data_IF_700704757251
#
_entry.id   IF_700704757251
#
_cell.length_a   1.000
_cell.length_b   1.000
_cell.length_c   1.000
_cell.angle_alpha   90.00
_cell.angle_beta   90.00
_cell.angle_gamma   90.00
#
_symmetry.space_group_name_H-M   'P 1'
#
loop_
_entity.id
_entity.type
_entity.pdbx_description
1 polymer ?
#
# COMPACT_ATOMS: atom_id res chain seq x y z
N UNK A 1 1.66 -18.91 -11.89
CA UNK A 1 0.17 -17.41 -11.55
C UNK A 1 1.56 -16.44 -12.06
N UNK A 2 0.70 -15.33 -12.88
CA UNK A 2 1.54 -14.24 -13.25
C UNK A 2 0.74 -13.11 -12.48
N UNK A 3 1.61 -12.10 -11.72
CA UNK A 3 1.12 -11.10 -10.55
C UNK A 3 1.55 -10.18 -11.15
N UNK A 4 0.17 -9.04 -11.73
CA UNK A 4 0.28 -7.44 -11.91
C UNK A 4 0.42 -6.46 -11.15
N UNK A 5 0.53 -6.79 -9.40
CA UNK A 5 0.72 -6.50 -8.17
C UNK A 5 2.25 -6.96 -7.35
N UNK A 6 2.63 -6.38 -7.07
CA UNK A 6 2.97 -6.85 -5.49
C UNK A 6 2.63 -7.24 -4.43
N UNK A 7 1.32 -6.87 -4.48
CA UNK A 7 0.30 -7.33 -3.09
C UNK A 7 -0.29 -8.52 -3.19
N UNK A 8 -0.23 -8.98 -4.63
CA UNK A 8 -0.47 -10.44 -5.18
C UNK A 8 0.69 -11.27 -4.79
N UNK A 9 1.38 -10.49 -5.05
CA UNK A 9 3.01 -11.85 -4.46
C UNK A 9 2.67 -11.98 -2.65
N UNK A 10 2.69 -10.92 -1.78
CA UNK A 10 2.64 -10.90 -0.34
C UNK A 10 1.28 -11.36 -0.40
N UNK A 11 0.30 -11.89 -0.67
CA UNK A 11 -1.05 -12.61 -0.99
C UNK A 11 -0.49 -14.41 -0.31
N UNK A 12 0.43 -14.64 -1.85
CA UNK A 12 0.65 -15.78 -2.03
C UNK A 12 1.80 -16.26 -1.29
N UNK A 13 2.48 -15.40 -0.61
CA UNK A 13 3.76 -15.78 0.14
C UNK A 13 3.21 -15.85 2.01
N UNK A 14 2.10 -15.12 2.00
CA UNK A 14 1.63 -15.58 3.41
C UNK A 14 0.91 -16.56 3.31
N UNK A 15 0.03 -17.90 2.18
CA UNK A 15 -0.22 -18.74 2.07
C UNK A 15 0.73 -19.99 1.98
N UNK A 16 2.28 -19.66 1.90
CA UNK A 16 3.14 -20.91 1.29
C UNK A 16 2.94 -21.18 -0.01
N UNK A 17 2.43 -20.25 -1.12
CA UNK A 17 2.14 -20.12 -2.60
C UNK A 17 2.85 -19.29 -3.33
N UNK A 18 4.21 -19.11 -2.77
CA UNK A 18 4.59 -18.00 -3.82
C UNK A 18 5.75 -18.34 -4.75
N UNK A 19 6.06 -19.75 -4.60
CA UNK A 19 6.62 -20.53 -5.42
C UNK A 19 5.65 -20.92 -6.86
N UNK A 20 4.16 -20.40 -6.97
CA UNK A 20 3.82 -20.71 -8.08
C UNK A 20 4.08 -19.37 -8.99
N UNK A 21 4.66 -18.16 -8.71
CA UNK A 21 4.55 -16.97 -9.08
C UNK A 21 5.87 -17.20 -10.41
N UNK A 22 5.12 -17.01 -11.44
CA UNK A 22 6.39 -17.30 -12.73
C UNK A 22 6.37 -16.09 -13.67
N UNK A 23 5.74 -15.08 -13.01
CA UNK A 23 6.01 -14.13 -13.78
C UNK A 23 5.62 -12.71 -12.94
N UNK A 24 5.82 -11.57 -13.19
CA UNK A 24 5.58 -10.02 -11.91
C UNK A 24 5.50 -8.97 -13.07
N UNK A 25 4.78 -8.03 -13.15
CA UNK A 25 4.83 -6.71 -13.63
C UNK A 25 6.01 -5.03 -12.69
N UNK A 26 6.92 -5.23 -13.52
CA UNK A 26 7.78 -4.24 -12.77
C UNK A 26 8.97 -5.41 -11.89
N UNK A 27 9.71 -5.97 -12.39
CA UNK A 27 10.65 -6.66 -11.16
C UNK A 27 11.29 -5.91 -9.84
N UNK A 28 11.80 -4.64 -10.44
CA UNK A 28 12.20 -3.34 -9.48
C UNK A 28 10.95 -2.71 -8.47
N UNK A 29 10.11 -3.18 -8.66
CA UNK A 29 8.79 -2.85 -7.81
C UNK A 29 8.68 -4.25 -6.59
N UNK A 30 9.36 -5.45 -7.02
CA UNK A 30 8.88 -6.48 -5.77
C UNK A 30 10.61 -6.58 -4.97
N UNK A 31 9.69 -6.57 -3.72
CA UNK A 31 10.22 -6.72 -2.23
C UNK A 31 10.75 -7.97 -1.49
N UNK A 32 9.65 -8.65 -2.15
CA UNK A 32 9.71 -10.13 -1.97
C UNK A 32 10.92 -11.18 -2.09
N UNK A 33 11.24 -11.47 -0.82
CA UNK A 33 13.11 -12.47 -0.89
C UNK A 33 12.97 -13.50 -1.60
N UNK A 34 11.93 -14.16 -1.68
CA UNK A 34 11.67 -15.24 -2.69
C UNK A 34 11.53 -15.20 -4.51
N UNK A 35 10.95 -13.99 -4.62
CA UNK A 35 10.90 -13.43 -6.22
C UNK A 35 12.08 -13.07 -6.45
N UNK A 36 12.70 -12.35 -5.78
CA UNK A 36 14.67 -11.86 -5.90
C UNK A 36 15.28 -12.91 -5.85
N UNK A 37 15.14 -14.00 -4.78
CA UNK A 37 15.94 -15.07 -5.26
C UNK A 37 15.89 -15.91 -6.44
N UNK A 38 14.98 -16.10 -6.98
CA UNK A 38 14.47 -16.42 -8.24
C UNK A 38 14.10 -16.00 -9.30
N UNK A 39 15.00 -14.36 -9.86
CA UNK A 39 14.89 -13.62 -10.75
C UNK A 39 15.02 -13.99 -12.11
N UNK A 40 15.70 -15.09 -11.90
CA UNK A 40 15.99 -15.61 -13.57
C UNK A 40 15.25 -16.43 -14.06
N UNK A 41 14.39 -16.98 -13.27
CA UNK A 41 13.14 -17.71 -13.54
C UNK A 41 12.35 -17.11 -13.63
N UNK A 42 11.85 -16.54 -12.74
CA UNK A 42 10.34 -15.67 -12.58
C UNK A 42 10.71 -14.19 -13.80
N UNK A 43 9.76 -14.62 -14.68
CA UNK A 43 10.04 -13.16 -15.43
C UNK A 43 9.21 -11.75 -15.33
N UNK A 44 9.89 -10.57 -15.43
CA UNK A 44 9.26 -9.59 -15.85
C UNK A 44 8.86 -9.24 -17.10
N UNK A 45 7.56 -9.16 -16.93
CA UNK A 45 6.27 -8.90 -17.34
C UNK A 45 6.44 -7.11 -18.21
N UNK A 46 7.19 -6.30 -17.57
CA UNK A 46 7.18 -5.03 -17.98
C UNK A 46 6.02 -4.36 -17.17
N UNK A 47 6.16 -2.87 -17.62
CA UNK A 47 5.14 -1.94 -17.22
C UNK A 47 4.02 -1.79 -18.45
N UNK A 48 4.15 -2.43 -19.92
CA UNK A 48 3.25 -2.96 -20.69
C UNK A 48 3.54 -4.34 -20.71
N UNK A 49 2.65 -5.15 -21.04
CA UNK A 49 2.67 -6.84 -20.78
C UNK A 49 3.39 -7.07 -22.11
N UNK A 50 4.53 -7.67 -22.10
CA UNK A 50 4.86 -8.82 -22.80
C UNK A 50 4.40 -10.04 -23.54
N UNK A 51 3.34 -9.74 -23.99
CA UNK A 51 2.36 -11.26 -24.54
C UNK A 51 3.05 -12.29 -25.18
N UNK A 52 4.44 -11.92 -25.78
CA UNK A 52 4.75 -13.05 -26.49
C UNK A 52 6.03 -13.93 -25.19
N UNK A 53 5.88 -13.43 -24.14
CA UNK A 53 6.81 -13.87 -23.17
C UNK A 53 5.74 -14.30 -22.09
N UNK A 54 4.13 -13.59 -22.22
CA UNK A 54 3.40 -14.02 -21.54
C UNK A 54 2.89 -15.62 -21.54
N UNK A 55 2.66 -15.74 -23.31
CA UNK A 55 2.51 -16.77 -24.25
C UNK A 55 3.31 -18.13 -23.50
N UNK A 56 4.38 -17.39 -23.91
CA UNK A 56 5.76 -18.44 -23.79
C UNK A 56 6.00 -19.60 -22.61
N UNK A 57 5.38 -18.56 -21.14
CA UNK A 57 5.33 -18.76 -19.99
C UNK A 57 4.30 -19.96 -19.75
N UNK A 58 3.22 -20.32 -20.37
CA UNK A 58 1.85 -20.84 -20.21
C UNK A 58 1.10 -20.56 -18.69
N UNK A 59 0.93 -19.25 -18.43
CA UNK A 59 0.44 -19.36 -17.20
C UNK A 59 -0.71 -19.77 -16.97
N UNK A 60 -1.06 -20.48 -15.56
CA UNK A 60 -2.88 -21.32 -15.48
C UNK A 60 -3.40 -19.73 -14.90
N UNK A 61 -3.12 -18.56 -14.34
CA UNK A 61 -3.77 -17.41 -14.43
C UNK A 61 -2.73 -16.48 -14.25
N UNK A 62 -3.38 -15.20 -14.50
CA UNK A 62 -3.11 -14.26 -14.82
C UNK A 62 -3.75 -13.02 -13.93
N UNK A 63 -2.99 -12.90 -12.54
CA UNK A 63 -3.81 -11.60 -11.48
C UNK A 63 -3.80 -10.37 -11.94
N UNK A 64 -4.70 -9.64 -12.25
CA UNK A 64 -5.02 -8.27 -12.77
C UNK A 64 -5.08 -7.27 -11.31
N UNK A 65 -4.95 -5.96 -11.96
CA UNK A 65 -5.74 -5.01 -11.00
C UNK A 65 -6.45 -3.99 -11.92
N UNK A 66 -7.46 -3.16 -11.47
CA UNK A 66 -8.35 -2.55 -12.55
C UNK A 66 -8.48 -0.71 -12.77
N UNK A 67 -6.81 -0.56 -12.75
CA UNK A 67 -7.00 0.91 -12.43
C UNK A 67 -6.46 1.52 -13.95
N UNK A 68 -7.29 2.34 -14.79
CA UNK A 68 -7.10 2.71 -15.91
C UNK A 68 -7.79 2.51 -16.95
N UNK A 69 -7.68 3.33 -18.25
CA UNK A 69 -8.51 2.97 -19.55
C UNK A 69 -7.68 1.85 -20.52
N UNK A 70 -6.41 1.52 -19.99
CA UNK A 70 -5.38 0.91 -20.49
C UNK A 70 -6.07 -0.76 -20.12
N UNK A 71 -6.49 -0.77 -19.31
CA UNK A 71 -7.11 -2.52 -18.79
C UNK A 71 -7.94 -3.07 -20.01
N UNK A 72 -8.91 -2.07 -20.77
CA UNK A 72 -9.67 -2.89 -21.60
C UNK A 72 -8.51 -4.34 -22.48
N UNK A 73 -8.03 -3.09 -22.92
CA UNK A 73 -6.80 -3.42 -24.31
C UNK A 73 -5.94 -4.55 -23.66
N UNK A 74 -5.55 -4.67 -22.02
CA UNK A 74 -5.21 -5.76 -22.05
C UNK A 74 -5.56 -7.23 -21.80
N UNK A 75 -7.16 -6.83 -21.00
CA UNK A 75 -8.26 -8.06 -21.13
C UNK A 75 -8.78 -8.62 -22.23
N UNK A 76 -8.90 -7.56 -22.85
CA UNK A 76 -9.34 -8.16 -25.00
C UNK A 76 -7.90 -9.13 -25.38
N UNK A 77 -6.74 -8.57 -25.09
CA UNK A 77 -5.56 -9.64 -25.68
C UNK A 77 -5.53 -10.65 -24.81
N UNK A 78 -5.64 -11.02 -23.54
CA UNK A 78 -5.52 -12.36 -22.86
C UNK A 78 -6.70 -13.13 -23.15
N UNK A 79 -7.88 -12.68 -23.47
CA UNK A 79 -9.08 -13.02 -24.27
C UNK A 79 -8.79 -13.78 -25.63
N UNK A 80 -8.24 -12.65 -26.29
CA UNK A 80 -7.41 -13.84 -27.76
C UNK A 80 -6.45 -14.66 -27.81
N UNK A 81 -5.75 -14.38 -26.66
CA UNK A 81 -4.73 -15.55 -26.43
C UNK A 81 -5.15 -16.71 -25.54
N UNK A 82 -6.60 -16.64 -25.40
CA UNK A 82 -7.17 -17.67 -24.12
C UNK A 82 -6.08 -18.17 -23.27
N UNK A 83 -5.79 -16.54 -22.47
CA UNK A 83 -5.13 -16.48 -21.15
C UNK A 83 -5.94 -16.25 -20.09
N UNK A 84 -6.49 -17.37 -19.29
CA UNK A 84 -7.14 -16.89 -18.02
C UNK A 84 -6.99 -15.88 -17.25
N UNK A 85 -7.52 -15.12 -16.84
CA UNK A 85 -7.05 -13.61 -16.06
C UNK A 85 -8.27 -13.46 -15.07
N UNK A 86 -7.90 -13.00 -13.93
CA UNK A 86 -9.27 -12.13 -12.87
C UNK A 86 -8.88 -11.09 -12.14
N UNK A 87 -9.29 -10.09 -11.73
CA UNK A 87 -9.37 -8.83 -11.90
C UNK A 87 -9.38 -8.92 -9.75
N UNK A 88 -8.40 -8.86 -9.23
CA UNK A 88 -8.54 -8.38 -7.60
C UNK A 88 -7.98 -7.17 -7.57
N UNK A 89 -9.15 -6.90 -6.39
CA UNK A 89 -10.09 -5.58 -6.15
C UNK A 89 -9.25 -5.15 -4.53
N UNK A 90 -8.52 -5.51 -4.17
CA UNK A 90 -7.89 -5.18 -2.88
C UNK A 90 -7.76 -3.84 -2.37
N UNK A 91 -7.77 -2.96 -3.73
CA UNK A 91 -7.02 -1.31 -3.58
C UNK A 91 -8.82 -0.70 -3.53
N UNK A 92 -9.33 -1.18 -3.96
CA UNK A 92 -11.12 -0.50 -3.32
C UNK A 92 -11.92 -0.82 -2.40
N UNK A 93 -10.99 -1.73 -1.33
CA UNK A 93 -11.48 -1.96 0.10
C UNK A 93 -11.23 -0.58 1.00
N UNK A 94 -12.60 -0.18 1.95
CA UNK A 94 -12.48 0.89 2.84
C UNK A 94 -11.52 0.73 3.90
N UNK A 95 -11.64 -0.71 4.14
CA UNK A 95 -10.56 -1.09 5.83
C UNK A 95 -9.63 -1.65 5.10
N UNK A 96 -8.53 -1.80 6.46
CA UNK A 96 -7.39 -2.52 5.69
C UNK A 96 -7.45 -3.97 5.92
N UNK A 97 -8.44 -4.29 7.09
CA UNK A 97 -8.77 -5.87 6.97
C UNK A 97 -9.67 -6.33 5.89
N UNK A 98 -10.72 -5.10 4.87
CA UNK A 98 -10.80 -5.96 3.96
C UNK A 98 -10.11 -6.14 2.64
N UNK A 99 -8.55 -5.04 2.65
CA UNK A 99 -7.87 -5.58 1.99
C UNK A 99 -7.09 -6.65 1.98
N UNK A 100 -6.64 -7.11 3.53
CA UNK A 100 -5.97 -8.14 4.14
C UNK A 100 -7.33 -9.46 3.49
N UNK A 101 -8.26 -9.69 3.48
CA UNK A 101 -9.31 -10.64 2.79
C UNK A 101 -9.28 -10.96 1.87
N UNK A 102 -8.51 -10.15 1.15
CA UNK A 102 -8.36 -10.93 -0.47
C UNK A 102 -7.57 -11.79 -0.42
N UNK A 103 -6.95 -12.12 0.81
CA UNK A 103 -5.69 -13.34 0.66
C UNK A 103 -6.26 -14.95 0.79
N UNK A 104 -8.28 -15.11 1.45
CA UNK A 104 -8.93 -15.91 1.53
C UNK A 104 -9.28 -16.41 -0.45
N UNK A 105 -9.73 -15.43 -0.68
CA UNK A 105 -9.86 -15.30 -2.47
C UNK A 105 -9.13 -15.94 -3.39
N UNK A 106 -7.30 -15.36 -3.11
CA UNK A 106 -6.23 -16.09 -3.96
C UNK A 106 -6.27 -17.44 -2.98
N UNK A 107 -6.38 -17.65 -1.41
CA UNK A 107 -6.28 -19.29 -1.30
C UNK A 107 -6.44 -20.02 -2.05
N UNK A 108 -8.18 -19.44 -2.32
CA UNK A 108 -9.07 -20.51 -3.29
C UNK A 108 -8.16 -21.20 -4.67
N UNK A 109 -8.00 -19.89 -5.74
CA UNK A 109 -7.61 -20.54 -6.39
C UNK A 109 -5.93 -21.05 -6.74
N UNK A 110 -5.39 -21.47 -5.37
CA UNK A 110 -3.99 -22.39 -5.30
C UNK A 110 -4.62 -23.78 -4.45
N UNK A 111 -5.75 -23.90 -4.31
CA UNK A 111 -6.21 -25.02 -3.44
C UNK A 111 -5.55 -25.01 -2.29
N UNK A 112 -5.59 -23.35 -1.85
CA UNK A 112 -5.19 -23.32 -0.05
C UNK A 112 -6.01 -22.94 0.86
N UNK A 113 -6.87 -23.01 0.70
CA UNK A 113 -8.52 -22.60 1.29
C UNK A 113 -8.28 -22.42 2.34
N UNK A 114 -7.81 -23.36 3.39
CA UNK A 114 -7.99 -23.97 4.75
C UNK A 114 -6.79 -23.10 5.17
N UNK A 115 -5.46 -23.07 4.92
CA UNK A 115 -4.14 -21.87 5.05
C UNK A 115 -4.66 -20.91 5.29
N UNK A 116 -5.34 -20.68 3.92
CA UNK A 116 -5.93 -18.95 4.00
C UNK A 116 -6.60 -18.36 4.86
N UNK A 117 -8.04 -18.83 5.33
CA UNK A 117 -8.90 -18.92 6.42
C UNK A 117 -8.08 -19.06 7.29
N UNK A 118 -7.41 -19.60 7.68
CA UNK A 118 -6.22 -19.95 9.20
C UNK A 118 -5.39 -18.95 9.15
N UNK A 119 -4.57 -18.10 7.97
CA UNK A 119 -3.82 -16.96 7.99
C UNK A 119 -4.36 -15.89 8.28
N UNK A 120 -5.99 -15.65 7.41
CA UNK A 120 -6.88 -14.30 7.96
C UNK A 120 -6.91 -14.51 9.07
N UNK A 121 -7.75 -15.85 9.63
CA UNK A 121 -8.58 -15.44 11.23
C UNK A 121 -7.42 -14.94 12.42
N UNK A 122 -6.16 -14.72 12.39
CA UNK A 122 -5.25 -14.34 13.19
C UNK A 122 -5.39 -13.01 12.50
N UNK A 123 -5.18 -12.25 11.54
CA UNK A 123 -4.85 -9.90 11.23
C UNK A 123 -5.48 -9.81 11.69
N UNK A 124 -7.06 -10.40 11.78
CA UNK A 124 -7.69 -9.16 12.80
C UNK A 124 -7.90 -9.44 14.18
N UNK A 125 -7.53 -10.39 14.77
CA UNK A 125 -6.78 -10.30 16.15
C UNK A 125 -5.95 -9.55 16.58
N UNK A 126 -4.52 -9.64 15.71
CA UNK A 126 -3.83 -8.48 16.12
C UNK A 126 -3.88 -7.18 15.71
N UNK A 127 -4.95 -6.82 15.00
CA UNK A 127 -5.08 -5.36 14.38
C UNK A 127 -5.85 -5.19 15.80
N UNK A 128 -6.67 -5.65 15.91
CA UNK A 128 -7.39 -5.40 16.94
C UNK A 128 -7.11 -5.18 18.41
N UNK A 129 -6.17 -6.03 18.18
CA UNK A 129 -4.74 -5.43 19.93
C UNK A 129 -4.04 -4.39 19.40
N UNK A 130 -3.45 -4.19 18.84
CA UNK A 130 -3.11 -3.32 18.44
C UNK A 130 -3.91 -1.52 18.05
N UNK A 131 -5.45 -1.65 17.93
CA UNK A 131 -6.37 -0.57 18.17
C UNK A 131 -6.87 -0.25 18.90
N UNK A 132 -6.80 -1.25 20.27
CA UNK A 132 -7.20 -0.85 21.54
C UNK A 132 -6.20 -0.40 22.50
N UNK A 133 -4.78 -0.15 22.08
CA UNK A 133 -3.71 0.65 22.55
C UNK A 133 -4.46 2.18 22.92
N UNK A 134 -5.10 2.41 21.43
CA UNK A 134 -5.76 4.22 21.45
C UNK A 134 -7.18 4.31 21.58
N UNK A 135 -7.29 3.66 22.51
CA UNK A 135 -9.46 3.30 22.88
C UNK A 135 -9.41 4.53 23.60
N UNK A 136 -8.41 4.92 24.57
CA UNK A 136 -8.39 5.70 25.46
C UNK A 136 -7.55 7.03 25.39
N UNK A 137 -6.86 7.39 24.10
CA UNK A 137 -6.07 8.49 23.92
C UNK A 137 -6.57 9.73 23.52
N UNK A 138 -6.68 10.79 24.23
CA UNK A 138 -7.35 11.83 24.34
C UNK A 138 -7.07 12.87 23.55
N UNK A 139 -5.94 12.85 22.94
CA UNK A 139 -5.65 14.08 21.99
C UNK A 139 -5.23 13.47 21.11
N UNK A 140 -5.36 13.65 19.46
CA UNK A 140 -5.69 13.04 18.49
C UNK A 140 -4.30 14.14 17.72
N UNK A 141 -3.57 13.82 17.20
CA UNK A 141 -2.43 14.41 16.46
C UNK A 141 -3.17 14.45 15.04
N UNK A 142 -3.33 15.81 14.23
CA UNK A 142 -3.93 15.65 13.40
C UNK A 142 -2.57 15.76 12.23
N UNK A 143 -2.84 14.69 11.20
CA UNK A 143 -2.40 14.26 9.98
C UNK A 143 -2.64 14.79 8.23
N UNK A 144 -1.71 15.26 7.91
CA UNK A 144 -1.60 15.52 6.74
C UNK A 144 -1.09 14.18 6.00
N UNK A 145 -1.60 13.54 4.63
CA UNK A 145 -0.79 12.36 4.00
C UNK A 145 -0.70 13.00 2.33
N UNK A 146 0.24 12.64 1.89
CA UNK A 146 0.38 12.40 0.31
C UNK A 146 1.75 13.89 0.33
N UNK A 147 1.99 14.19 -1.08
CA UNK A 147 2.85 15.21 -1.48
C UNK A 147 1.82 15.60 -2.51
N UNK A 148 1.71 16.76 -3.45
CA UNK A 148 1.39 17.30 -4.50
C UNK A 148 1.80 16.52 -5.93
N UNK A 149 1.08 16.40 -7.05
CA UNK A 149 1.64 16.22 -7.92
C UNK A 149 1.33 17.37 -9.32
N UNK A 150 2.06 18.30 -9.60
CA UNK A 150 2.15 19.45 -10.28
C UNK A 150 1.31 20.57 -9.76
N UNK A 151 0.42 21.10 -9.75
CA UNK A 151 -0.69 22.04 -9.30
C UNK A 151 -1.99 21.30 -8.68
N UNK A 152 -1.72 20.09 -8.19
CA UNK A 152 -2.43 19.03 -7.78
C UNK A 152 -2.40 18.30 -6.04
N UNK A 153 -2.85 18.36 -5.30
CA UNK A 153 -3.07 17.08 -4.56
C UNK A 153 -4.50 16.51 -3.91
N UNK A 154 -4.07 14.95 -4.60
CA UNK A 154 -4.67 13.68 -4.55
C UNK A 154 -5.20 13.50 -2.77
N UNK A 155 -5.99 13.76 -2.42
CA UNK A 155 -6.93 13.69 -1.14
C UNK A 155 -7.61 12.81 -0.83
N UNK A 156 -7.17 11.56 0.06
CA UNK A 156 -8.04 10.62 0.37
C UNK A 156 -9.58 10.75 0.77
N UNK A 157 -10.11 9.78 0.32
CA UNK A 157 -11.55 9.74 1.30
C UNK A 157 -11.38 9.86 2.68
N UNK A 158 -12.13 10.36 3.53
CA UNK A 158 -12.39 9.79 5.08
C UNK A 158 -12.89 7.95 4.87
N UNK A 159 -13.25 7.84 4.01
CA UNK A 159 -13.77 6.40 3.79
C UNK A 159 -12.52 5.61 4.19
N UNK A 160 -11.68 6.11 3.23
CA UNK A 160 -10.55 5.41 2.64
C UNK A 160 -9.87 4.48 3.85
N UNK A 161 -9.14 3.34 3.35
CA UNK A 161 -8.43 2.40 4.13
C UNK A 161 -7.35 3.29 5.21
N UNK A 162 -6.52 4.20 4.34
CA UNK A 162 -5.44 4.70 5.07
C UNK A 162 -6.61 6.04 6.15
N UNK A 163 -7.29 6.54 5.84
CA UNK A 163 -8.26 7.30 7.35
C UNK A 163 -8.68 6.43 7.95
N UNK A 164 -8.51 5.10 7.64
CA UNK A 164 -9.51 4.46 8.77
C UNK A 164 -8.20 4.31 9.73
N UNK A 165 -7.02 3.73 9.27
CA UNK A 165 -5.75 3.61 9.98
C UNK A 165 -4.95 4.70 10.90
N UNK A 166 -5.33 6.27 10.43
CA UNK A 166 -5.28 7.29 11.26
C UNK A 166 -6.01 6.74 11.76
N UNK A 167 -6.93 7.10 12.09
CA UNK A 167 -8.46 7.12 12.94
C UNK A 167 -8.09 5.96 14.14
N UNK A 168 -7.93 4.45 13.93
CA UNK A 168 -7.77 3.67 14.44
C UNK A 168 -6.34 3.52 15.29
N UNK A 169 -5.25 4.45 14.33
CA UNK A 169 -3.97 4.36 15.43
C UNK A 169 -4.01 6.07 16.70
N UNK A 170 -5.65 6.42 16.64
CA UNK A 170 -5.53 7.77 17.66
C UNK A 170 -5.70 8.81 17.10
N UNK A 171 -5.34 9.00 15.83
CA UNK A 171 -4.75 10.63 14.87
C UNK A 171 -6.46 11.20 14.55
N UNK A 172 -5.88 12.15 13.38
CA UNK A 172 -7.47 12.69 13.12
C UNK A 172 -6.55 13.36 11.61
N UNK A 173 -7.34 12.79 10.60
CA UNK A 173 -7.32 13.07 9.22
C UNK A 173 -7.73 14.44 9.25
N UNK A 174 -6.61 15.16 8.88
CA UNK A 174 -7.15 16.70 8.57
C UNK A 174 -7.67 17.02 7.27
N UNK A 175 -8.25 16.11 6.37
CA UNK A 175 -9.22 16.42 5.09
C UNK A 175 -10.32 15.72 5.12
N UNK A 176 -11.42 16.46 6.13
CA UNK A 176 -12.49 16.16 6.34
C UNK A 176 -13.59 16.03 4.68
N UNK A 177 -13.45 17.11 3.73
CA UNK A 177 -14.41 16.88 2.94
C UNK A 177 -14.73 16.20 1.94
N UNK A 178 -13.72 15.11 1.67
CA UNK A 178 -13.76 13.83 0.72
C UNK A 178 -14.73 12.97 1.64
N UNK A 179 -15.46 12.93 1.05
CA UNK A 179 -16.65 11.80 1.30
C UNK A 179 -16.58 10.50 0.29
N UNK A 180 -16.54 10.71 -1.34
CA UNK A 180 -16.42 9.90 -2.10
C UNK A 180 -15.82 8.48 -2.12
N UNK A 181 -15.55 7.37 -3.23
CA UNK A 181 -15.31 6.49 -2.64
C UNK A 181 -13.90 6.24 -3.25
N UNK A 182 -13.22 7.80 -3.46
CA UNK A 182 -11.78 7.98 -4.39
C UNK A 182 -11.04 9.03 -3.59
N UNK A 183 -9.77 8.96 -4.13
CA UNK A 183 -9.31 10.92 -3.80
C UNK A 183 -9.68 11.43 -4.82
N UNK A 184 -9.88 12.77 -4.15
CA UNK A 184 -10.17 13.97 -4.74
C UNK A 184 -9.24 15.13 -4.96
N UNK A 185 -8.66 15.80 -6.24
CA UNK A 185 -7.40 16.48 -5.92
C UNK A 185 -8.46 17.77 -5.65
N UNK A 186 -7.32 18.62 -4.60
CA UNK A 186 -7.91 20.06 -4.31
C UNK A 186 -6.29 20.55 -4.30
N UNK A 187 -6.74 22.30 -4.83
CA UNK A 187 -5.63 22.91 -5.50
C UNK A 187 -4.61 22.93 -4.11
N UNK A 188 -3.26 23.86 -4.16
CA UNK A 188 -2.29 24.07 -3.86
C UNK A 188 -2.23 24.88 -2.36
N UNK A 189 -3.19 25.96 -2.42
CA UNK A 189 -3.74 27.27 -1.85
C UNK A 189 -4.58 26.50 -0.99
N UNK A 190 -5.22 25.37 -1.02
CA UNK A 190 -6.51 24.50 -0.25
C UNK A 190 -5.45 23.94 0.92
N UNK A 191 -4.70 23.22 0.02
CA UNK A 191 -3.53 22.10 0.57
C UNK A 191 -2.45 23.17 1.60
N UNK A 192 -1.95 24.10 1.27
CA UNK A 192 -0.72 25.11 1.92
C UNK A 192 -1.63 25.27 3.47
N UNK A 193 -2.82 25.51 3.32
CA UNK A 193 -3.82 26.08 4.61
C UNK A 193 -4.16 24.68 5.51
N UNK A 194 -4.09 23.39 5.11
CA UNK A 194 -4.40 22.33 5.74
C UNK A 194 -2.74 22.12 6.39
N UNK A 195 -1.72 22.17 5.69
CA UNK A 195 -0.67 21.44 5.92
C UNK A 195 0.15 22.38 7.32
N UNK A 196 -0.29 23.72 7.12
CA UNK A 196 0.25 24.62 8.12
C UNK A 196 -0.23 24.07 9.31
N UNK A 197 -1.75 23.76 9.78
CA UNK A 197 -1.98 23.40 10.86
C UNK A 197 -1.94 21.74 11.27
N UNK A 198 -1.22 20.90 10.51
CA UNK A 198 -1.10 19.39 10.31
C UNK A 198 -0.03 19.13 11.99
N UNK A 199 -0.46 18.15 12.43
CA UNK A 199 0.47 17.96 13.62
C UNK A 199 1.61 16.97 12.89
N UNK A 200 1.46 16.40 12.27
CA UNK A 200 2.06 15.30 11.03
C UNK A 200 1.95 14.99 9.70
N UNK A 201 3.16 14.69 8.96
CA UNK A 201 3.23 14.83 7.59
C UNK A 201 3.77 13.60 7.07
N UNK A 202 2.53 12.24 6.59
CA UNK A 202 3.03 11.00 6.25
C UNK A 202 2.85 10.65 4.75
N UNK A 203 3.74 10.00 4.34
CA UNK A 203 3.75 9.37 3.14
C UNK A 203 3.98 10.77 1.93
N UNK A 204 5.58 10.90 2.14
CA UNK A 204 5.82 12.09 1.56
C UNK A 204 6.68 11.99 -0.02
N UNK A 205 5.77 10.82 -0.50
CA UNK A 205 6.06 10.32 -1.76
C UNK A 205 7.60 9.74 -1.87
N UNK A 206 8.50 10.40 -2.60
CA UNK A 206 9.74 9.33 -2.68
C UNK A 206 10.51 9.97 -2.08
N UNK A 207 10.30 11.25 -1.43
CA UNK A 207 11.80 11.61 -0.59
C UNK A 207 12.36 10.58 0.39
N UNK A 208 13.41 10.78 0.28
CA UNK A 208 14.28 9.68 1.65
C UNK A 208 14.59 10.46 2.50
N UNK A 209 14.88 11.81 2.41
CA UNK A 209 15.69 12.87 3.36
C UNK A 209 14.15 13.79 3.43
N UNK A 210 14.85 14.85 4.59
CA UNK A 210 14.08 16.37 4.76
C UNK A 210 14.62 16.98 3.74
N UNK A 211 15.37 17.04 3.68
CA UNK A 211 16.19 18.09 2.67
C UNK A 211 15.51 17.77 1.34
N UNK A 212 15.54 16.57 0.56
CA UNK A 212 15.11 16.52 -0.54
C UNK A 212 13.49 16.64 -0.46
N UNK A 213 12.11 16.04 0.67
CA UNK A 213 11.47 16.85 0.44
C UNK A 213 11.33 18.82 0.50
N UNK A 214 12.40 19.33 1.56
CA UNK A 214 12.33 20.69 1.19
C UNK A 214 12.35 21.28 -0.28
N UNK A 215 13.52 20.45 -0.62
CA UNK A 215 13.59 20.92 -2.36
C UNK A 215 12.51 20.50 -3.23
N UNK A 216 12.05 19.13 -3.10
CA UNK A 216 10.97 19.32 -4.20
C UNK A 216 9.43 20.03 -3.59
N UNK A 217 9.68 20.20 -2.54
CA UNK A 217 8.33 20.92 -1.99
C UNK A 217 8.49 22.39 -1.37
N UNK A 218 9.13 23.14 -1.83
CA UNK A 218 9.33 24.60 -1.10
C UNK A 218 8.64 25.15 -0.61
N UNK A 219 7.59 24.89 -1.24
CA UNK A 219 6.47 26.33 -0.64
C UNK A 219 5.97 25.42 0.68
N UNK A 220 6.23 24.39 0.91
CA UNK A 220 5.81 23.93 2.16
C UNK A 220 6.58 24.10 2.99
N UNK A 221 7.96 24.79 2.90
CA UNK A 221 9.14 24.68 4.39
C UNK A 221 8.35 24.93 5.32
N UNK A 222 7.62 25.94 5.79
CA UNK A 222 6.83 26.52 7.10
C UNK A 222 5.79 25.84 7.49
N UNK A 223 5.49 24.62 7.15
CA UNK A 223 4.66 23.39 7.62
C UNK A 223 4.97 22.98 8.98
N UNK A 224 4.28 23.29 9.80
CA UNK A 224 4.79 22.64 11.45
C UNK A 224 5.25 21.92 11.18
N UNK A 225 4.86 20.40 11.00
CA UNK A 225 5.16 19.04 10.95
C UNK A 225 6.76 18.85 10.32
N UNK A 226 7.17 19.81 9.41
CA UNK A 226 8.59 20.27 9.00
C UNK A 226 9.44 20.57 10.42
N UNK A 227 8.63 21.95 10.71
CA UNK A 227 9.48 22.36 12.27
C UNK A 227 9.92 21.75 13.02
N UNK A 228 8.76 21.02 13.37
CA UNK A 228 9.02 19.82 14.59
C UNK A 228 9.78 18.72 14.23
N UNK A 229 9.82 18.45 12.84
CA UNK A 229 10.56 16.89 12.53
C UNK A 229 9.66 16.01 12.27
N UNK A 230 8.37 16.45 12.46
CA UNK A 230 7.44 15.18 12.25
C UNK A 230 7.04 14.53 11.27
N UNK A 231 7.75 14.50 10.31
CA UNK A 231 7.31 13.70 8.85
C UNK A 231 7.85 12.30 8.95
N UNK A 232 7.39 11.46 8.11
CA UNK A 232 7.48 9.98 8.00
C UNK A 232 6.98 9.75 6.87
N UNK A 233 7.46 8.62 6.10
CA UNK A 233 7.69 8.18 4.70
C UNK A 233 7.36 6.65 5.20
N UNK A 234 6.26 5.88 4.16
CA UNK A 234 6.77 4.60 4.13
C UNK A 234 7.46 3.80 3.28
N UNK A 235 9.10 4.31 3.70
CA UNK A 235 10.17 3.78 2.73
C UNK A 235 11.07 3.26 3.32
N UNK A 236 10.94 2.87 4.44
CA UNK A 236 12.08 2.25 5.36
C UNK A 236 12.63 0.48 4.95
N UNK A 237 11.89 0.32 4.33
CA UNK A 237 12.19 -0.82 3.12
C UNK A 237 12.41 -1.26 2.09
N UNK A 238 12.84 -0.51 1.49
CA UNK A 238 13.37 -0.04 -0.08
C UNK A 238 14.29 -1.31 -0.34
N UNK A 239 13.72 -1.86 -1.71
CA UNK A 239 15.02 -2.53 -2.16
C UNK A 239 16.21 -2.00 -2.58
N UNK A 240 17.57 -2.06 -3.24
CA UNK A 240 18.15 -1.13 -4.03
C UNK A 240 17.96 -1.14 -5.54
N UNK A 241 17.01 -1.92 -5.86
CA UNK A 241 16.27 -1.58 -7.24
C UNK A 241 15.19 -0.61 -7.00
N UNK A 242 14.45 -0.12 -5.81
CA UNK A 242 13.24 0.13 -5.59
C UNK A 242 12.17 -0.12 -5.05
N UNK A 243 12.06 -1.17 -5.10
CA UNK A 243 10.79 -2.40 -4.60
C UNK A 243 10.76 -1.56 -2.73
N UNK A 244 9.68 -1.30 -2.33
CA UNK A 244 8.48 -1.46 -1.29
C UNK A 244 7.76 -2.12 -0.39
N UNK A 245 8.59 -2.50 0.55
CA UNK A 245 7.68 -3.07 1.40
C UNK A 245 6.45 -3.07 1.30
N UNK A 246 6.08 -1.85 2.30
CA UNK A 246 4.91 -0.73 2.08
C UNK A 246 3.81 -1.24 1.45
N UNK A 247 4.34 -1.66 -0.01
CA UNK A 247 3.50 -1.34 -1.09
C UNK A 247 3.03 -3.08 -1.47
N UNK A 248 4.31 -4.00 -0.75
CA UNK A 248 3.73 -5.70 -1.01
C UNK A 248 2.84 -6.15 0.45
N UNK A 249 4.19 -6.15 1.25
CA UNK A 249 3.53 -6.96 2.21
C UNK A 249 2.25 -6.57 3.67
N UNK A 250 2.45 -5.14 3.57
CA UNK A 250 1.66 -4.37 4.16
C UNK A 250 0.34 -4.37 4.19
N UNK A 251 -0.21 -5.34 2.61
CA UNK A 251 -1.74 -5.28 2.53
C UNK A 251 -2.26 -7.13 3.48
N UNK A 252 -1.21 -7.92 4.07
CA UNK A 252 -1.69 -9.17 4.92
C UNK A 252 -0.87 -8.33 6.01
N UNK A 253 -0.36 -7.66 6.77
CA UNK A 253 0.20 -7.31 7.47
C UNK A 253 -0.47 -5.80 8.26
N UNK A 254 -1.64 -5.34 8.10
CA UNK A 254 -2.29 -4.15 8.36
C UNK A 254 -1.78 -3.62 10.08
N UNK A 255 -1.68 -4.55 10.60
CA UNK A 255 -1.19 -4.93 12.10
C UNK A 255 0.01 -4.13 12.46
N UNK A 256 0.86 -4.26 11.63
CA UNK A 256 2.41 -3.43 11.59
C UNK A 256 1.75 -2.32 11.33
N UNK A 257 1.80 -1.67 10.25
CA UNK A 257 1.14 -0.62 9.66
C UNK A 257 0.35 0.31 10.86
N UNK A 258 -0.57 -0.13 11.33
CA UNK A 258 -1.34 -0.05 12.81
C UNK A 258 -0.02 0.95 13.72
N UNK A 259 0.74 -0.26 14.00
CA UNK A 259 1.55 -0.55 15.04
C UNK A 259 2.95 0.63 14.87
N UNK A 260 3.08 1.02 13.30
CA UNK A 260 3.89 2.21 13.03
C UNK A 260 3.27 3.39 13.14
N UNK A 261 2.24 3.41 12.91
CA UNK A 261 1.57 4.56 13.13
C UNK A 261 1.01 5.37 14.56
N UNK A 262 0.80 4.22 15.06
CA UNK A 262 0.64 4.48 16.83
C UNK A 262 1.81 4.83 17.27
N UNK A 263 3.02 4.27 17.02
CA UNK A 263 4.24 5.05 17.46
C UNK A 263 4.86 6.12 16.90
N UNK A 264 3.93 6.09 15.64
CA UNK A 264 4.33 7.72 15.47
C UNK A 264 3.48 8.99 16.04
N UNK A 265 2.63 8.57 16.31
CA UNK A 265 1.43 9.48 16.98
C UNK A 265 1.49 9.94 18.30
N UNK A 266 1.67 8.47 19.11
CA UNK A 266 1.49 8.02 20.29
C UNK A 266 2.91 7.00 20.94
N UNK A 267 4.24 8.13 21.16
CA UNK A 267 5.12 7.11 20.87
C UNK A 267 5.33 5.95 21.95
N UNK A 268 4.43 6.95 23.99
CA UNK A 268 4.61 6.08 24.31
C UNK A 268 3.72 4.85 24.80
N UNK A 269 3.20 4.53 23.39
CA UNK A 269 2.12 3.35 23.91
C UNK A 269 2.69 1.96 23.06
N UNK A 270 3.75 2.38 22.39
CA UNK A 270 4.38 1.53 21.41
C UNK A 270 6.19 1.47 21.89
N UNK A 271 6.83 0.22 22.23
CA UNK A 271 8.14 0.29 22.51
C UNK A 271 8.87 -0.27 20.91
N UNK A 272 8.17 -0.95 20.29
CA UNK A 272 9.08 -1.54 18.91
C UNK A 272 9.43 -0.68 17.68
N UNK A 273 10.55 -0.62 17.48
CA UNK A 273 10.82 -0.22 16.31
C UNK A 273 9.73 0.08 15.27
N UNK A 274 10.11 1.50 14.15
CA UNK A 274 9.41 1.69 13.01
C UNK A 274 9.60 0.22 12.03
N UNK A 275 8.42 0.01 11.47
CA UNK A 275 8.79 -1.18 10.92
C UNK A 275 8.98 -0.56 8.94
N UNK A 276 7.96 -0.20 8.74
CA UNK A 276 7.56 0.68 7.79
C UNK A 276 8.18 1.91 7.45
N UNK A 277 8.31 2.66 8.40
CA UNK A 277 8.33 4.00 8.30
C UNK A 277 9.53 4.44 8.92
N UNK A 278 9.91 5.57 7.86
CA UNK A 278 11.14 6.18 8.87
C UNK A 278 10.86 7.41 8.55
#
# INVERSE_FOLDING_TARGET
IVCMSSTYIAMLDAINQVDRVVGVSGMNYVSNPYVLAHKETIKDMGAEVNYELLVGLAPDLVLLYGIGDAQSTVTDKLKELNVPYMYVGEYLEESPLGKAEWLVAISELTDSRETGTKVFKEIPERYNNMKQLTANVEKRPTVMLNTPWNDSWAMPSVKSYVAQLITDAGGDYIYKKNTSNGAEPIGLETAYGLIREADVWLNVGMATTLDELKITNPKFKDAKAIQENKIYNNNLRLTPEGGNDYWESAVVRPDIVLRDLIKILHPELVTEDLYYYR
#
